data_IF_929246834158
#
_entry.id   IF_929246834158
#
_cell.length_a   1.000
_cell.length_b   1.000
_cell.length_c   1.000
_cell.angle_alpha   90.00
_cell.angle_beta   90.00
_cell.angle_gamma   90.00
#
_symmetry.space_group_name_H-M   'P 1'
#
loop_
_entity.id
_entity.type
_entity.pdbx_description
1 polymer ?
#
# COMPACT_ATOMS: atom_id res chain seq x y z
N UNK A 1 3.53 6.52 -22.77
CA UNK A 1 3.99 5.81 -22.71
C UNK A 1 4.11 4.59 -21.32
N UNK A 2 4.29 3.57 -21.14
CA UNK A 2 3.90 2.30 -20.33
C UNK A 2 5.40 2.41 -19.78
N UNK A 3 6.04 2.96 -18.90
CA UNK A 3 7.11 2.13 -18.25
C UNK A 3 7.26 1.02 -17.27
N UNK A 4 8.20 0.32 -18.25
CA UNK A 4 7.88 -1.22 -17.96
C UNK A 4 8.96 -2.18 -17.14
N UNK A 5 9.92 -0.87 -17.01
CA UNK A 5 11.38 -1.16 -16.62
C UNK A 5 11.04 -1.59 -14.68
N UNK A 6 12.04 -2.76 -14.45
CA UNK A 6 12.07 -3.26 -13.09
C UNK A 6 11.26 -4.53 -12.94
N UNK A 7 9.86 -4.55 -13.59
CA UNK A 7 8.81 -4.94 -12.82
C UNK A 7 9.11 -6.53 -13.16
N UNK A 8 8.41 -7.60 -12.55
CA UNK A 8 8.11 -8.73 -12.36
C UNK A 8 7.07 -9.31 -13.24
N UNK A 9 6.26 -10.10 -14.46
CA UNK A 9 5.28 -9.87 -15.09
C UNK A 9 5.22 -11.33 -15.40
N UNK A 10 4.15 -12.53 -15.42
CA UNK A 10 4.36 -13.68 -16.07
C UNK A 10 3.87 -13.46 -17.62
N UNK A 11 5.07 -14.28 -18.07
CA UNK A 11 4.40 -14.20 -19.90
C UNK A 11 4.03 -15.20 -20.52
N UNK A 12 2.50 -15.06 -20.83
CA UNK A 12 1.71 -16.19 -20.74
C UNK A 12 2.33 -16.98 -22.15
N UNK A 13 3.29 -17.20 -22.82
CA UNK A 13 3.62 -17.89 -24.39
C UNK A 13 4.86 -18.69 -23.54
N UNK A 14 5.70 -18.03 -23.11
CA UNK A 14 6.94 -18.70 -21.66
C UNK A 14 6.34 -19.55 -20.54
N UNK A 15 5.06 -18.77 -20.45
CA UNK A 15 4.81 -19.56 -19.08
C UNK A 15 5.50 -19.39 -17.61
N UNK A 16 6.19 -18.22 -17.54
CA UNK A 16 7.29 -18.22 -16.71
C UNK A 16 7.55 -16.42 -16.35
N UNK A 17 7.75 -16.40 -14.56
CA UNK A 17 7.97 -15.44 -14.58
C UNK A 17 9.02 -14.59 -15.12
N UNK A 18 8.80 -13.17 -15.61
CA UNK A 18 10.07 -12.70 -16.26
C UNK A 18 10.08 -11.22 -15.47
N UNK A 19 11.20 -10.71 -16.04
CA UNK A 19 11.72 -8.98 -15.43
C UNK A 19 11.68 -8.29 -15.96
N UNK A 20 10.75 -7.33 -16.91
CA UNK A 20 10.99 -6.65 -17.99
C UNK A 20 11.91 -5.24 -17.36
N UNK A 21 13.27 -5.35 -18.42
CA UNK A 21 13.80 -3.56 -18.51
C UNK A 21 14.12 -3.30 -19.61
N UNK A 22 13.34 -3.09 -20.43
CA UNK A 22 13.29 -2.83 -22.19
C UNK A 22 11.79 -3.36 -22.48
N UNK A 23 10.67 -2.02 -22.97
CA UNK A 23 9.88 -2.41 -24.01
C UNK A 23 9.86 -1.33 -25.27
N UNK A 24 10.06 -1.10 -26.28
CA UNK A 24 9.92 -0.21 -27.22
C UNK A 24 9.57 -0.86 -28.77
N UNK A 25 8.64 -0.33 -29.03
CA UNK A 25 8.13 -0.86 -30.89
C UNK A 25 7.48 -2.49 -30.44
N UNK A 26 7.49 -2.92 -29.73
CA UNK A 26 6.93 -4.54 -29.64
C UNK A 26 8.36 -5.91 -29.71
N UNK A 27 9.60 -4.80 -29.20
CA UNK A 27 10.63 -5.38 -28.88
C UNK A 27 10.76 -5.73 -27.23
N UNK A 28 10.28 -6.80 -27.11
CA UNK A 28 10.69 -7.37 -25.33
C UNK A 28 12.02 -7.23 -24.66
N UNK A 29 12.62 -6.93 -24.29
CA UNK A 29 13.89 -7.01 -23.35
C UNK A 29 13.62 -7.63 -22.21
N UNK A 30 13.90 -8.60 -20.75
CA UNK A 30 13.94 -9.26 -20.03
C UNK A 30 14.66 -10.28 -19.34
N UNK A 31 13.96 -11.01 -18.01
CA UNK A 31 15.21 -11.73 -17.51
C UNK A 31 14.26 -12.59 -17.00
N UNK A 32 14.71 -13.93 -17.34
CA UNK A 32 14.13 -14.60 -16.61
C UNK A 32 15.20 -15.61 -15.35
N UNK A 33 15.09 -15.74 -14.43
CA UNK A 33 16.36 -16.21 -13.38
C UNK A 33 17.35 -14.93 -13.57
N UNK A 34 18.38 -15.93 -13.88
CA UNK A 34 19.85 -15.23 -14.52
C UNK A 34 20.02 -14.59 -15.72
N UNK A 35 19.20 -14.98 -16.54
CA UNK A 35 19.46 -14.92 -18.26
C UNK A 35 18.38 -14.26 -18.61
N UNK A 36 18.98 -13.40 -19.50
CA UNK A 36 18.20 -12.18 -20.39
C UNK A 36 17.99 -13.09 -21.54
N UNK A 37 17.05 -12.16 -22.46
CA UNK A 37 16.49 -13.10 -23.70
C UNK A 37 15.91 -11.50 -24.15
N UNK A 38 15.88 -11.13 -25.54
CA UNK A 38 14.77 -10.29 -26.13
C UNK A 38 14.43 -11.30 -27.40
N UNK A 39 12.75 -10.49 -27.55
CA UNK A 39 12.17 -11.20 -28.39
C UNK A 39 10.98 -10.24 -29.01
N UNK A 40 10.40 -10.46 -30.33
CA UNK A 40 9.46 -9.36 -30.94
C UNK A 40 8.27 -9.95 -30.66
N UNK A 41 7.13 -9.24 -29.97
CA UNK A 41 5.91 -9.46 -29.88
C UNK A 41 4.98 -9.33 -31.06
N UNK A 42 4.28 -10.02 -31.46
CA UNK A 42 3.05 -9.95 -32.43
C UNK A 42 2.16 -9.08 -31.84
N UNK A 43 1.60 -8.41 -32.59
CA UNK A 43 0.32 -7.71 -31.62
C UNK A 43 -0.66 -8.47 -30.76
N UNK A 44 -1.00 -9.59 -31.00
CA UNK A 44 -1.75 -10.17 -30.06
C UNK A 44 -0.99 -10.28 -28.26
N UNK A 45 0.25 -10.75 -28.90
CA UNK A 45 1.00 -10.91 -27.59
C UNK A 45 1.23 -9.98 -26.89
N UNK A 46 1.79 -8.86 -27.54
CA UNK A 46 1.56 -7.19 -27.15
C UNK A 46 0.19 -6.88 -26.24
N UNK A 47 -0.88 -7.04 -26.89
CA UNK A 47 -2.61 -6.80 -26.49
C UNK A 47 -2.54 -7.43 -25.00
N UNK A 48 -1.88 -8.96 -25.31
CA UNK A 48 -2.50 -10.07 -23.84
C UNK A 48 -1.37 -9.07 -22.89
N UNK A 49 -0.35 -9.24 -23.38
CA UNK A 49 1.30 -8.71 -22.25
C UNK A 49 0.43 -7.25 -21.27
N UNK A 50 -0.41 -6.39 -22.33
CA UNK A 50 -0.64 -5.04 -21.46
C UNK A 50 -2.10 -5.68 -20.54
N UNK A 51 -3.16 -6.72 -21.15
CA UNK A 51 -3.96 -6.63 -20.33
C UNK A 51 -3.64 -7.49 -18.74
N UNK A 52 -2.73 -8.45 -18.97
CA UNK A 52 -2.06 -9.52 -18.00
C UNK A 52 -1.36 -7.84 -16.66
N UNK A 53 -0.66 -7.00 -17.59
CA UNK A 53 -0.50 -6.11 -16.49
C UNK A 53 -1.55 -4.98 -15.93
N UNK A 54 -2.20 -4.63 -16.48
CA UNK A 54 -3.48 -4.06 -15.90
C UNK A 54 -4.28 -4.54 -14.68
N UNK A 55 -4.28 -6.10 -15.16
CA UNK A 55 -4.57 -6.74 -14.29
C UNK A 55 -4.16 -6.93 -12.75
N UNK A 56 -2.73 -7.47 -13.05
CA UNK A 56 -1.68 -7.14 -11.73
C UNK A 56 -1.69 -6.26 -10.91
N UNK A 57 -2.03 -4.91 -11.72
CA UNK A 57 -2.24 -3.73 -11.09
C UNK A 57 -3.49 -3.28 -10.25
N UNK A 58 -4.21 -3.94 -10.80
CA UNK A 58 -5.45 -3.91 -9.97
C UNK A 58 -5.81 -4.54 -9.06
N UNK A 59 -4.99 -5.84 -9.01
CA UNK A 59 -5.06 -7.02 -8.05
C UNK A 59 -3.75 -6.34 -6.73
N UNK A 60 -2.79 -5.47 -7.11
CA UNK A 60 -1.70 -4.77 -6.14
C UNK A 60 -2.61 -3.69 -5.75
N UNK A 61 -3.51 -3.00 -6.49
CA UNK A 61 -4.11 -1.83 -5.90
C UNK A 61 -5.28 -2.33 -4.83
N UNK A 62 -5.79 -3.10 -4.82
CA UNK A 62 -6.68 -3.94 -4.33
C UNK A 62 -6.20 -4.79 -3.20
N UNK A 63 -5.43 -5.11 -3.22
CA UNK A 63 -4.53 -5.25 -2.27
C UNK A 63 -4.35 -4.42 -1.08
N UNK A 64 -3.51 -3.68 -1.66
CA UNK A 64 -3.26 -1.89 -0.86
C UNK A 64 -4.81 -1.29 -0.33
N UNK A 65 -5.63 -1.59 -0.67
CA UNK A 65 -6.81 -0.83 -0.17
C UNK A 65 -7.09 -1.94 1.15
N UNK A 66 -7.23 -3.25 0.84
CA UNK A 66 -7.36 -3.61 1.91
C UNK A 66 -6.89 -3.42 3.26
N UNK A 67 -5.67 -3.74 3.09
CA UNK A 67 -4.71 -3.31 4.11
C UNK A 67 -4.85 -1.90 4.41
N UNK A 68 -5.30 -1.07 3.61
CA UNK A 68 -5.23 0.33 4.33
C UNK A 68 -6.58 0.38 5.55
N UNK A 69 -7.90 -0.52 4.62
CA UNK A 69 -9.15 -0.77 5.58
C UNK A 69 -8.55 -1.24 6.75
N UNK A 70 -8.20 -2.37 6.61
CA UNK A 70 -7.96 -3.10 8.41
C UNK A 70 -7.21 -2.12 8.94
N UNK A 71 -6.15 -1.63 8.59
CA UNK A 71 -5.33 -0.41 9.58
C UNK A 71 -6.55 0.65 9.92
N UNK A 72 -7.46 0.69 9.10
CA UNK A 72 -8.77 2.13 9.65
C UNK A 72 -9.34 1.98 10.38
N UNK A 73 -9.67 0.35 10.37
CA UNK A 73 -10.73 -0.12 11.12
C UNK A 73 -10.17 -0.58 12.52
N UNK A 74 -8.50 -0.68 13.08
CA UNK A 74 -7.57 -1.45 13.76
C UNK A 74 -7.40 0.39 14.54
N UNK A 75 -7.48 1.85 13.47
CA UNK A 75 -7.29 2.47 14.44
C UNK A 75 -8.63 3.45 14.91
N UNK A 76 -9.66 3.12 14.45
CA UNK A 76 -11.15 3.28 14.64
C UNK A 76 -11.68 2.68 16.53
N UNK A 77 -10.91 1.11 16.58
CA UNK A 77 -10.39 0.43 17.66
C UNK A 77 -9.87 0.98 18.70
N UNK A 78 -8.45 1.19 18.29
CA UNK A 78 -7.53 2.41 18.78
C UNK A 78 -8.09 3.71 19.38
N UNK A 79 -9.07 4.07 18.87
CA UNK A 79 -9.63 5.37 19.14
C UNK A 79 -10.74 5.29 20.02
N UNK A 80 -11.54 4.61 20.03
CA UNK A 80 -12.82 4.29 20.81
C UNK A 80 -12.01 3.58 22.19
N UNK A 81 -10.97 2.90 22.05
CA UNK A 81 -10.41 2.82 23.86
C UNK A 81 -9.82 3.75 24.52
N UNK A 82 -9.64 4.41 23.50
CA UNK A 82 -8.68 5.68 23.80
C UNK A 82 -9.44 6.80 24.36
N UNK A 83 -10.98 6.93 23.73
CA UNK A 83 -11.97 8.17 24.34
C UNK A 83 -12.38 7.19 25.79
N UNK A 84 -12.56 6.48 25.42
CA UNK A 84 -13.29 5.27 26.95
C UNK A 84 -11.97 5.62 28.07
N UNK A 85 -10.96 5.25 27.94
CA UNK A 85 -9.79 5.42 28.80
C UNK A 85 -9.67 7.05 29.21
N UNK A 86 -9.67 8.00 28.21
CA UNK A 86 -9.62 9.02 28.33
C UNK A 86 -11.28 9.89 29.65
N UNK A 87 -12.18 9.53 29.42
CA UNK A 87 -13.18 9.57 29.57
C UNK A 87 -13.31 8.92 31.52
N UNK A 88 -12.94 7.53 31.48
CA UNK A 88 -12.54 7.45 33.21
C UNK A 88 -11.42 8.25 33.61
N UNK A 89 -10.88 9.05 33.56
CA UNK A 89 -9.83 9.07 33.95
C UNK A 89 -9.98 10.83 34.30
N UNK A 90 -10.71 11.19 33.16
CA UNK A 90 -11.33 12.76 33.50
C UNK A 90 -11.70 13.20 34.82
N UNK A 91 -12.38 12.74 35.27
CA UNK A 91 -13.13 12.72 37.04
C UNK A 91 -11.63 12.76 37.72
N UNK A 92 -10.77 12.16 38.04
CA UNK A 92 -9.53 11.67 38.62
C UNK A 92 -8.92 13.22 38.08
N UNK A 93 -8.42 13.34 36.81
CA UNK A 93 -7.51 14.49 36.53
C UNK A 93 -7.58 15.85 36.82
N UNK A 94 -9.12 16.12 37.22
CA UNK A 94 -9.57 17.87 37.67
C UNK A 94 -8.95 18.25 39.04
N UNK A 95 -7.78 17.56 39.88
CA UNK A 95 -7.50 17.72 41.23
C UNK A 95 -5.92 17.54 41.74
N UNK A 96 -4.88 17.26 40.97
CA UNK A 96 -3.63 17.02 40.76
C UNK A 96 -2.52 17.23 39.63
N UNK A 97 -1.45 18.61 39.62
CA UNK A 97 -0.63 19.01 39.06
C UNK A 97 0.43 17.80 38.26
N UNK A 98 0.13 16.38 38.72
CA UNK A 98 1.04 15.80 38.33
C UNK A 98 0.08 15.25 36.85
N UNK A 99 -0.98 15.13 36.38
CA UNK A 99 -2.00 15.03 35.82
C UNK A 99 -1.67 15.67 34.13
N UNK A 100 -1.52 17.07 34.39
CA UNK A 100 -0.71 17.82 33.38
C UNK A 100 0.31 17.06 32.26
N UNK A 101 1.11 16.04 33.25
CA UNK A 101 1.91 15.10 32.35
C UNK A 101 0.90 14.26 30.95
N UNK A 102 0.37 13.38 31.80
CA UNK A 102 -0.80 12.18 31.67
C UNK A 102 -2.02 12.87 30.57
N UNK A 103 -2.38 14.07 30.43
CA UNK A 103 -3.09 15.25 30.01
C UNK A 103 -2.33 15.12 28.77
N UNK A 104 -1.29 15.86 28.71
CA UNK A 104 -0.52 16.14 27.83
C UNK A 104 -0.19 14.19 26.67
N UNK A 105 0.51 13.45 27.31
CA UNK A 105 0.98 12.33 27.06
C UNK A 105 -0.42 11.70 26.03
N UNK A 106 -1.48 11.67 26.73
CA UNK A 106 -2.74 11.22 25.77
C UNK A 106 -3.47 11.88 25.34
N UNK A 107 -3.40 13.45 25.18
CA UNK A 107 -4.01 14.10 23.77
C UNK A 107 -2.29 13.97 22.79
N UNK A 108 -1.33 13.84 22.59
CA UNK A 108 -0.43 13.62 21.59
C UNK A 108 -0.80 11.94 20.93
N UNK A 109 -0.91 11.22 21.95
CA UNK A 109 -1.15 9.76 21.25
C UNK A 109 -2.65 9.93 20.36
N UNK A 110 -3.47 10.81 20.78
CA UNK A 110 -4.79 10.91 20.26
C UNK A 110 -4.76 11.41 19.13
N UNK A 111 -3.81 12.58 18.73
CA UNK A 111 -3.08 13.24 17.63
C UNK A 111 -2.54 12.21 16.64
N UNK A 112 -1.64 11.60 17.16
CA UNK A 112 -0.82 10.54 16.34
C UNK A 112 -2.26 9.57 15.46
N UNK A 113 -3.06 9.07 16.23
CA UNK A 113 -3.84 8.26 15.83
C UNK A 113 -4.67 8.99 14.75
N UNK A 114 -5.08 10.56 15.19
CA UNK A 114 -5.89 10.74 14.23
C UNK A 114 -5.08 11.33 12.34
N UNK A 115 -3.50 11.63 13.08
CA UNK A 115 -2.90 11.68 11.74
C UNK A 115 -2.70 10.37 11.26
N UNK A 116 -2.44 8.97 11.78
CA UNK A 116 -2.32 8.06 10.96
C UNK A 116 -3.41 8.16 9.86
N UNK A 117 -4.85 7.86 10.52
CA UNK A 117 -5.98 8.04 9.72
C UNK A 117 -5.98 9.03 8.64
N UNK A 118 -5.94 10.41 9.13
CA UNK A 118 -5.50 11.04 7.77
C UNK A 118 -4.81 10.50 6.89
N UNK A 119 -3.72 10.18 7.21
CA UNK A 119 -2.72 9.80 5.87
C UNK A 119 -2.82 8.85 5.25
N UNK A 120 -4.28 7.62 5.82
CA UNK A 120 -4.78 7.23 5.05
C UNK A 120 -5.74 7.23 3.94
N UNK A 121 -6.49 7.97 4.64
CA UNK A 121 -7.43 8.56 3.55
C UNK A 121 -7.12 9.52 2.58
N UNK A 122 -5.73 10.10 2.80
CA UNK A 122 -4.87 10.59 1.61
C UNK A 122 -3.90 9.85 0.59
N UNK A 123 -3.92 8.37 1.01
CA UNK A 123 -2.75 7.31 0.51
C UNK A 123 -1.70 7.59 0.92
N UNK A 124 -1.02 8.28 1.88
CA UNK A 124 -0.07 8.75 2.14
C UNK A 124 0.88 7.71 2.67
N UNK A 125 0.71 6.17 3.00
CA UNK A 125 0.51 5.22 3.42
C UNK A 125 2.74 4.92 3.42
#
# INVERSE_FOLDING_TARGET
MVNLIGEKFYHPYLKTEITVFDFDRGMLKAKIGSSEFTEWLTVNQRLEFYAEQQKQRADEAEKRADVADEKWERLKQKTAEKYKYLEGQFETWEHDENESKLWRTSKHEVLMILKDMSDIERGEE
#
